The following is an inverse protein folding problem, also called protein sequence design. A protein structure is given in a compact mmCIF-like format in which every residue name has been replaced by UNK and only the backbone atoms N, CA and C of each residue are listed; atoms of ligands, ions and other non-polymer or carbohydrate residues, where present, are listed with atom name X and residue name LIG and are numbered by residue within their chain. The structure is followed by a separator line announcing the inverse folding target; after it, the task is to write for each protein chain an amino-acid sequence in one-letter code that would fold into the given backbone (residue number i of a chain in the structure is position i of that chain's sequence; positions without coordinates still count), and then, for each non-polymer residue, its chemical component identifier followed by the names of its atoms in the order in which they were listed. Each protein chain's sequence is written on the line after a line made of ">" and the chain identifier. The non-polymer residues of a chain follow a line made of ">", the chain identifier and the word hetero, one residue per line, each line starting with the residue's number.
data_IF_036170778988
#
_entry.id   IF_036170778988
#
_cell.length_a   1.000
_cell.length_b   1.000
_cell.length_c   1.000
_cell.angle_alpha   90.00
_cell.angle_beta   90.00
_cell.angle_gamma   90.00
#
_symmetry.space_group_name_H-M   'P 1'
#
loop_
_entity.id
_entity.type
_entity.pdbx_description
1 polymer ?
#
# COMPACT_ATOMS: atom_id res chain seq x y z
N UNK A 1 46.45 -12.08 -41.21
CA UNK A 1 45.27 -12.94 -40.08
C UNK A 1 44.89 -11.97 -39.42
N UNK A 2 44.75 -10.13 -39.62
CA UNK A 2 44.44 -9.17 -38.59
C UNK A 2 42.57 -8.84 -38.93
N UNK A 3 42.04 -8.29 -40.15
CA UNK A 3 41.20 -8.35 -40.27
C UNK A 3 39.97 -9.05 -39.75
N UNK A 4 39.94 -10.52 -39.59
CA UNK A 4 38.29 -11.04 -39.46
C UNK A 4 38.75 -10.98 -37.98
N UNK A 5 39.41 -11.25 -37.34
CA UNK A 5 39.63 -11.06 -35.50
C UNK A 5 38.81 -9.72 -35.28
N UNK A 6 39.76 -8.63 -35.93
CA UNK A 6 38.86 -7.31 -35.70
C UNK A 6 37.26 -7.14 -35.64
N UNK A 7 36.70 -7.61 -36.91
CA UNK A 7 35.92 -8.00 -37.00
C UNK A 7 34.91 -8.47 -36.10
N UNK A 8 35.19 -9.60 -35.95
CA UNK A 8 34.34 -10.38 -34.61
C UNK A 8 34.53 -9.87 -33.74
N UNK A 9 35.75 -9.16 -33.14
CA UNK A 9 35.97 -8.03 -31.45
C UNK A 9 34.58 -7.32 -31.56
N UNK A 10 34.71 -6.43 -32.42
CA UNK A 10 34.13 -5.39 -32.78
C UNK A 10 32.49 -5.85 -32.56
N UNK A 11 32.36 -7.12 -33.64
CA UNK A 11 30.57 -7.97 -33.06
C UNK A 11 30.43 -8.40 -32.06
N UNK A 12 30.95 -9.00 -31.12
CA UNK A 12 30.90 -9.15 -29.66
C UNK A 12 30.76 -7.59 -28.63
N UNK A 13 31.51 -7.09 -28.74
CA UNK A 13 31.57 -5.32 -28.49
C UNK A 13 30.19 -5.02 -28.51
N UNK A 14 29.60 -4.72 -30.00
CA UNK A 14 28.15 -4.76 -29.81
C UNK A 14 26.80 -4.76 -29.49
N UNK A 15 27.18 -6.75 -29.55
CA UNK A 15 26.45 -7.61 -28.77
C UNK A 15 25.96 -7.63 -27.54
N UNK A 16 27.30 -7.28 -26.83
CA UNK A 16 27.31 -7.15 -25.49
C UNK A 16 26.67 -6.25 -25.01
N UNK A 17 26.89 -4.56 -26.12
CA UNK A 17 26.59 -3.35 -25.35
C UNK A 17 25.05 -3.52 -25.55
N UNK A 18 24.41 -3.94 -26.40
CA UNK A 18 23.23 -4.38 -26.50
C UNK A 18 22.34 -5.25 -25.63
N UNK A 19 22.95 -6.32 -25.08
CA UNK A 19 22.85 -7.30 -24.12
C UNK A 19 22.42 -6.12 -22.55
N UNK A 20 23.70 -5.26 -22.76
CA UNK A 20 23.83 -4.67 -21.21
C UNK A 20 22.73 -3.83 -20.97
N UNK A 21 22.50 -3.30 -21.95
CA UNK A 21 21.43 -1.91 -22.28
C UNK A 21 20.01 -2.48 -22.32
N UNK A 22 20.07 -3.61 -22.77
CA UNK A 22 18.70 -4.14 -23.42
C UNK A 22 18.09 -4.37 -21.89
N UNK A 23 19.11 -5.04 -20.37
CA UNK A 23 19.02 -5.65 -19.21
C UNK A 23 18.30 -4.64 -18.61
N UNK A 24 19.17 -3.31 -18.60
CA UNK A 24 19.87 -2.39 -17.91
C UNK A 24 18.29 -1.41 -17.92
N UNK A 25 17.45 -1.30 -19.22
CA UNK A 25 16.04 -0.83 -19.62
C UNK A 25 14.63 -1.35 -18.83
N UNK A 26 15.19 -3.13 -18.86
CA UNK A 26 14.11 -3.87 -18.44
C UNK A 26 13.86 -3.72 -16.88
N UNK A 27 14.96 -3.60 -16.62
CA UNK A 27 15.43 -3.09 -15.07
C UNK A 27 15.08 -1.92 -14.58
N UNK A 28 15.12 -0.80 -15.04
CA UNK A 28 14.40 0.72 -14.92
C UNK A 28 12.70 0.19 -14.95
N UNK A 29 12.28 -0.17 -16.39
CA UNK A 29 10.79 -0.18 -16.82
C UNK A 29 10.09 -0.65 -15.36
N UNK A 30 10.60 -1.86 -14.82
CA UNK A 30 10.20 -3.04 -13.77
C UNK A 30 9.99 -1.99 -12.45
N UNK A 31 10.86 -1.35 -12.40
CA UNK A 31 10.98 -0.80 -11.22
C UNK A 31 10.04 0.49 -11.34
N UNK A 32 9.74 1.03 -12.18
CA UNK A 32 9.06 2.33 -12.62
C UNK A 32 7.58 2.18 -12.18
N UNK A 33 6.99 0.64 -12.98
CA UNK A 33 5.59 0.16 -12.47
C UNK A 33 6.00 -0.50 -10.88
N UNK A 34 6.91 -0.12 -10.09
CA UNK A 34 6.32 -0.28 -8.67
C UNK A 34 6.29 0.78 -8.10
N UNK A 35 6.68 2.10 -8.38
CA UNK A 35 6.35 3.60 -8.06
C UNK A 35 5.32 3.90 -8.89
N UNK A 36 4.27 4.23 -8.38
CA UNK A 36 2.70 5.15 -8.20
C UNK A 36 1.78 4.54 -8.90
N UNK A 37 1.52 3.46 -9.09
CA UNK A 37 0.05 3.01 -9.34
C UNK A 37 -1.03 3.72 -7.73
N UNK A 38 -1.19 5.31 -7.55
CA UNK A 38 -1.93 5.88 -6.38
C UNK A 38 -3.22 4.89 -6.27
N UNK A 39 -3.32 4.25 -5.63
CA UNK A 39 -4.97 3.26 -5.85
C UNK A 39 -4.83 4.33 -4.02
N UNK A 40 -6.30 5.25 -4.73
CA UNK A 40 -7.43 5.79 -3.51
C UNK A 40 -8.42 5.10 -2.84
N UNK A 41 -8.72 5.21 -1.64
CA UNK A 41 -9.81 4.25 -0.99
C UNK A 41 -10.63 4.97 -0.31
N UNK A 42 -12.01 4.89 -0.41
CA UNK A 42 -12.86 6.01 0.52
C UNK A 42 -12.73 5.15 2.07
N UNK A 43 -12.59 5.65 3.16
CA UNK A 43 -12.50 5.51 4.41
C UNK A 43 -13.78 5.59 4.77
N UNK A 44 -13.57 5.35 6.41
CA UNK A 44 -15.22 5.11 6.85
C UNK A 44 -14.96 5.74 8.20
N UNK A 45 -16.45 5.85 8.51
CA UNK A 45 -17.22 6.58 9.56
C UNK A 45 -17.85 6.18 10.44
N UNK A 46 -17.73 4.75 11.04
CA UNK A 46 -18.21 3.96 11.55
C UNK A 46 -17.57 4.07 13.21
N UNK A 47 -16.83 5.28 13.91
CA UNK A 47 -16.40 5.18 14.88
C UNK A 47 -16.16 4.34 15.30
N UNK A 48 -17.37 4.10 16.85
CA UNK A 48 -17.25 2.82 17.34
C UNK A 48 -18.48 1.98 16.93
N UNK A 49 -18.97 2.28 16.12
CA UNK A 49 -20.44 1.06 15.84
C UNK A 49 -19.90 -0.01 16.26
N UNK A 50 -21.27 -1.37 16.75
CA UNK A 50 -20.21 -2.34 16.64
C UNK A 50 -21.61 -2.91 15.38
N UNK A 51 -20.36 -3.95 14.57
CA UNK A 51 -20.76 -4.35 13.34
C UNK A 51 -21.87 -5.37 13.75
N UNK A 52 -22.76 -5.67 12.60
CA UNK A 52 -23.75 -6.85 12.96
C UNK A 52 -23.02 -8.30 12.83
N UNK A 53 -22.28 -8.52 12.42
CA UNK A 53 -21.37 -9.53 11.95
C UNK A 53 -20.06 -8.85 11.61
N UNK A 54 -18.76 -9.54 12.66
CA UNK A 54 -17.64 -9.45 12.38
C UNK A 54 -16.59 -9.50 11.88
N UNK A 55 -17.51 -11.01 10.90
CA UNK A 55 -16.49 -12.36 9.35
C UNK A 55 -16.81 -10.76 8.59
N UNK A 56 -18.10 -10.34 8.11
CA UNK A 56 -18.33 -10.26 7.24
C UNK A 56 -17.67 -8.28 7.11
N UNK A 57 -17.16 -7.96 8.43
CA UNK A 57 -16.79 -6.14 8.89
C UNK A 57 -15.44 -6.53 8.49
N UNK A 58 -14.80 -7.86 9.04
CA UNK A 58 -13.53 -8.17 8.04
C UNK A 58 -13.25 -7.94 6.48
N UNK A 59 -13.96 -8.68 5.89
CA UNK A 59 -13.79 -9.23 4.84
C UNK A 59 -14.52 -7.52 4.43
N UNK A 60 -14.93 -6.68 3.94
CA UNK A 60 -15.26 -5.21 3.90
C UNK A 60 -14.06 -4.05 4.17
N UNK A 61 -13.48 -4.58 4.87
CA UNK A 61 -12.13 -3.88 5.34
C UNK A 61 -11.35 -4.31 4.50
N UNK A 62 -10.62 -5.68 4.15
CA UNK A 62 -9.99 -6.75 3.75
C UNK A 62 -10.23 -5.97 1.67
N UNK A 63 -11.34 -6.13 1.32
CA UNK A 63 -11.47 -5.74 0.03
C UNK A 63 -11.55 -4.14 -0.20
N UNK A 64 -11.89 -3.40 1.01
CA UNK A 64 -11.67 -1.97 0.19
C UNK A 64 -10.21 -1.63 0.70
N UNK A 65 -9.21 -2.20 1.29
CA UNK A 65 -7.98 -1.70 1.11
C UNK A 65 -6.63 -2.24 0.68
N UNK A 66 -7.09 -3.52 0.01
CA UNK A 66 -6.54 -4.57 -0.50
C UNK A 66 -5.66 -3.52 -1.51
N UNK A 67 -4.12 -3.46 -1.56
CA UNK A 67 -3.32 -2.06 -2.76
C UNK A 67 -3.89 -1.03 -2.60
N UNK A 68 -4.57 -0.95 -1.44
CA UNK A 68 -4.83 0.49 -1.02
C UNK A 68 -2.99 1.43 -0.71
N UNK A 69 -3.24 2.52 -1.24
CA UNK A 69 -1.89 3.23 -0.93
C UNK A 69 -2.31 4.69 -0.28
N UNK A 70 -3.82 5.07 -0.59
CA UNK A 70 -4.62 6.63 0.30
C UNK A 70 -5.42 6.30 0.31
N UNK A 71 -5.52 6.87 1.42
CA UNK A 71 -7.21 6.34 2.36
C UNK A 71 -7.52 8.08 2.24
N UNK A 72 -8.48 8.48 1.67
CA UNK A 72 -9.34 9.74 1.75
C UNK A 72 -10.95 9.33 2.47
N UNK A 73 -10.42 10.31 3.77
CA UNK A 73 -11.41 9.96 4.73
C UNK A 73 -10.43 9.57 6.15
N UNK A 74 -11.16 8.71 6.74
CA UNK A 74 -10.60 7.90 8.12
C UNK A 74 -10.53 6.21 8.10
N UNK A 75 -9.33 5.76 8.67
CA UNK A 75 -8.44 4.40 9.02
C UNK A 75 -9.40 4.10 10.00
N UNK A 76 -10.36 3.50 9.37
CA UNK A 76 -10.85 2.46 11.06
C UNK A 76 -11.00 1.13 11.33
N UNK A 77 -10.04 0.44 11.96
CA UNK A 77 -9.92 -0.28 12.68
C UNK A 77 -10.42 -0.75 13.51
N UNK A 78 -11.57 -1.68 13.51
CA UNK A 78 -12.42 -2.02 15.33
C UNK A 78 -13.14 -2.64 15.22
N UNK A 79 -13.10 -3.93 16.01
CA UNK A 79 -14.01 -5.29 16.44
C UNK A 79 -13.70 -6.25 15.27
N UNK A 80 -12.37 -6.69 15.28
CA UNK A 80 -11.64 -7.47 14.92
C UNK A 80 -11.18 -8.95 15.89
N UNK A 81 -11.73 -9.64 15.75
CA UNK A 81 -11.28 -11.36 16.72
C UNK A 81 -10.97 -12.04 15.65
N UNK A 82 -10.61 -12.88 16.12
CA UNK A 82 -9.57 -13.99 16.26
C UNK A 82 -9.11 -13.96 15.06
N UNK A 83 -7.48 -14.68 14.98
CA UNK A 83 -5.95 -14.29 14.66
C UNK A 83 -6.06 -14.19 12.87
N UNK A 84 -6.64 -13.51 12.92
CA UNK A 84 -6.55 -12.61 11.19
C UNK A 84 -5.51 -11.22 11.08
N UNK A 85 -4.76 -11.31 10.07
CA UNK A 85 -3.70 -10.64 9.85
C UNK A 85 -4.20 -9.48 8.91
N UNK A 86 -3.92 -8.24 9.19
CA UNK A 86 -3.93 -6.94 8.62
C UNK A 86 -2.96 -6.52 7.45
N UNK A 87 -2.66 -8.16 6.64
CA UNK A 87 -1.55 -7.56 5.59
C UNK A 87 -2.03 -6.94 4.71
N UNK A 88 -3.23 -6.74 4.17
CA UNK A 88 -3.96 -5.85 3.01
C UNK A 88 -3.41 -4.80 3.61
N UNK A 89 -3.34 -3.96 4.36
CA UNK A 89 -2.84 -2.59 5.00
C UNK A 89 -1.65 -2.14 4.69
N UNK A 90 -0.66 -3.05 4.53
CA UNK A 90 0.55 -2.58 3.94
C UNK A 90 1.29 -1.98 3.17
N UNK A 91 0.07 -1.63 2.20
CA UNK A 91 0.59 -0.99 1.25
C UNK A 91 -0.32 0.66 1.38
N UNK A 92 -0.90 1.22 2.53
CA UNK A 92 -1.07 2.21 2.92
C UNK A 92 -0.13 3.39 3.36
N UNK A 93 0.52 4.70 2.56
CA UNK A 93 0.84 6.00 2.58
C UNK A 93 0.39 6.46 3.66
N UNK A 94 -0.75 7.15 2.95
CA UNK A 94 -0.97 8.29 3.21
C UNK A 94 -2.79 8.06 3.77
N UNK A 95 -3.28 8.68 4.95
CA UNK A 95 -4.71 8.67 5.96
C UNK A 95 -4.90 10.09 5.35
N UNK A 96 -5.98 10.61 5.22
CA UNK A 96 -6.24 12.10 5.37
C UNK A 96 -7.19 12.59 6.45
N UNK A 97 -8.04 11.65 6.91
CA UNK A 97 -8.64 11.93 8.47
C UNK A 97 -7.95 11.71 9.70
N UNK A 98 -8.43 10.96 10.36
CA UNK A 98 -7.74 10.11 11.88
C UNK A 98 -7.47 8.39 11.19
N UNK A 99 -6.77 7.51 12.11
CA UNK A 99 -6.70 6.65 12.30
C UNK A 99 -7.19 6.19 13.73
N UNK A 100 -8.36 5.39 13.84
CA UNK A 100 -9.07 4.43 14.90
C UNK A 100 -8.09 2.97 14.74
N UNK A 101 -7.61 2.53 15.75
CA UNK A 101 -7.49 1.31 16.10
C UNK A 101 -7.98 0.83 17.36
N UNK A 102 -9.51 -0.17 18.08
CA UNK A 102 -10.35 -0.24 18.99
C UNK A 102 -10.58 -1.56 18.68
N UNK A 103 -10.80 -2.18 20.18
CA UNK A 103 -11.58 -3.67 20.41
C UNK A 103 -10.58 -4.66 19.30
N UNK A 104 -9.65 -4.75 19.64
CA UNK A 104 -8.98 -5.29 18.63
C UNK A 104 -8.37 -6.94 19.18
N UNK A 105 -8.31 -7.84 18.55
CA UNK A 105 -7.91 -8.86 20.12
C UNK A 105 -6.28 -9.21 19.19
N UNK A 106 -5.25 -8.70 18.39
CA UNK A 106 -4.14 -9.17 17.98
C UNK A 106 -3.20 -8.84 18.70
N UNK A 107 -2.34 -9.19 18.93
CA UNK A 107 -1.08 -8.44 19.48
C UNK A 107 -0.48 -7.09 19.11
N UNK A 108 -0.32 -7.09 17.57
CA UNK A 108 0.44 -5.55 17.16
C UNK A 108 -0.67 -5.20 15.16
N UNK A 109 -0.47 -4.16 15.42
CA UNK A 109 -0.96 -3.53 13.80
C UNK A 109 0.33 -3.04 13.19
N UNK A 110 0.31 -3.63 12.38
CA UNK A 110 1.67 -3.13 11.62
C UNK A 110 0.97 -2.07 10.39
N UNK A 111 1.62 -1.14 9.58
CA UNK A 111 1.49 -0.04 9.07
C UNK A 111 2.77 0.31 8.55
N UNK A 112 3.77 -0.56 7.58
CA UNK A 112 4.88 -0.27 7.20
C UNK A 112 5.31 0.62 6.69
N UNK A 113 4.62 1.27 5.98
CA UNK A 113 4.96 2.11 4.57
C UNK A 113 3.79 3.46 5.12
N UNK A 114 2.73 3.46 6.38
CA UNK A 114 2.44 4.47 6.11
C UNK A 114 3.53 5.83 6.83
N UNK A 115 3.04 6.78 6.50
CA UNK A 115 4.10 7.85 6.14
C UNK A 115 3.29 9.41 6.91
N UNK A 116 2.04 9.60 6.82
CA UNK A 116 1.32 10.54 7.04
C UNK A 116 0.32 10.39 7.35
N UNK A 117 -0.47 10.92 8.29
CA UNK A 117 -1.76 11.21 8.73
C UNK A 117 -2.52 12.79 8.56
N UNK A 118 -2.98 13.25 7.79
CA UNK A 118 -2.71 14.72 8.19
C UNK A 118 -4.08 15.19 8.85
N UNK A 119 -4.90 14.84 9.58
CA UNK A 119 -5.66 14.89 10.53
C UNK A 119 -6.92 16.03 9.82
N UNK A 120 -7.22 15.96 8.94
CA UNK A 120 -8.31 16.87 8.61
C UNK A 120 -9.71 16.54 9.12
N UNK A 121 -9.82 15.53 9.70
CA UNK A 121 -10.73 14.79 10.88
C UNK A 121 -10.16 14.63 11.53
N UNK A 122 -10.69 14.74 13.31
CA UNK A 122 -10.25 14.20 14.65
C UNK A 122 -11.62 13.57 14.94
N UNK A 123 -11.23 12.47 15.91
CA UNK A 123 -12.22 11.30 16.29
C UNK A 123 -12.33 12.25 18.04
N UNK A 124 -13.79 12.60 18.09
CA UNK A 124 -14.08 12.65 19.21
C UNK A 124 -15.32 11.73 19.91
N UNK A 125 -14.92 11.45 20.91
CA UNK A 125 -16.06 10.57 22.16
C UNK A 125 -17.25 10.83 21.66
N UNK A 126 -17.87 11.76 21.78
CA UNK A 126 -19.25 12.64 22.19
C UNK A 126 -19.35 13.23 20.41
N UNK A 127 -20.41 12.93 20.00
CA UNK A 127 -20.76 13.28 18.65
C UNK A 127 -21.16 14.94 19.14
N UNK A 128 -21.69 15.52 19.94
CA UNK A 128 -21.98 16.44 20.59
C UNK A 128 -21.05 17.36 20.77
N UNK A 129 -20.11 17.49 20.65
CA UNK A 129 -18.65 18.55 21.24
C UNK A 129 -18.26 18.72 19.68
N UNK A 130 -19.07 18.80 18.80
CA UNK A 130 -19.03 19.53 17.56
C UNK A 130 -19.80 20.97 17.09
N UNK A 131 -20.26 21.31 17.99
CA UNK A 131 -20.62 22.78 18.36
C UNK A 131 -19.94 23.81 18.82
#
# INVERSE_FOLDING_TARGET
>A
MGAYGVRLVTAALLLSVLFSTGSCYMRDFAHKNEINEMRVCIGTNGRMSVPANREYHYKNLRDRYTNCTYVDGNLEITWIQNITDLNFLQHIREVTGYVLISLYDLPQVILPRLQIIRGRTTFKLNKWEEA
#
